data_IF_257809786838
#
_entry.id   IF_257809786838
#
_cell.length_a   1.000
_cell.length_b   1.000
_cell.length_c   1.000
_cell.angle_alpha   90.00
_cell.angle_beta   90.00
_cell.angle_gamma   90.00
#
_symmetry.space_group_name_H-M   'P 1'
#
loop_
_entity.id
_entity.type
_entity.pdbx_description
1 polymer ?
#
# COMPACT_ATOMS: atom_id res chain seq x y z
N UNK A 1 13.61 6.68 -19.98
CA UNK A 1 12.70 5.66 -19.37
C UNK A 1 13.61 4.62 -18.41
N UNK A 2 13.23 4.49 -16.94
CA UNK A 2 14.30 3.74 -16.14
C UNK A 2 13.60 2.81 -15.37
N UNK A 3 14.20 1.41 -15.42
CA UNK A 3 13.04 0.61 -14.67
C UNK A 3 13.77 0.31 -13.37
N UNK A 4 12.78 0.34 -12.44
CA UNK A 4 13.07 -0.05 -10.49
C UNK A 4 12.47 -1.81 -10.69
N UNK A 5 12.80 -2.48 -9.97
CA UNK A 5 12.05 -3.44 -9.39
C UNK A 5 12.39 -4.05 -8.19
N UNK A 6 12.00 -4.63 -7.23
CA UNK A 6 12.12 -5.35 -6.25
C UNK A 6 11.56 -5.97 -5.40
N UNK A 7 11.98 -6.82 -4.27
CA UNK A 7 11.33 -8.42 -3.91
C UNK A 7 11.46 -8.22 -2.51
N UNK A 8 10.70 -8.84 -1.83
CA UNK A 8 10.54 -8.70 -0.18
C UNK A 8 9.82 -9.82 -0.23
N UNK A 9 9.79 -10.38 1.14
CA UNK A 9 8.90 -11.52 1.78
C UNK A 9 8.36 -10.83 3.17
N UNK A 10 7.24 -10.69 3.62
CA UNK A 10 6.41 -10.05 4.62
C UNK A 10 6.53 -11.53 5.27
N UNK A 11 6.69 -11.58 6.71
CA UNK A 11 6.24 -12.24 8.10
C UNK A 11 4.88 -12.76 8.13
N UNK A 12 3.82 -12.56 7.29
CA UNK A 12 2.48 -12.02 7.65
C UNK A 12 1.43 -12.93 6.57
N UNK A 13 0.79 -13.60 7.16
CA UNK A 13 -0.22 -13.98 6.34
C UNK A 13 -0.98 -12.75 4.78
N UNK A 14 -1.55 -13.58 3.67
CA UNK A 14 -1.44 -12.83 2.94
C UNK A 14 -2.82 -12.29 3.28
N UNK A 15 -3.86 -12.74 3.90
CA UNK A 15 -5.41 -12.04 4.37
C UNK A 15 -4.22 -11.01 4.95
N UNK A 16 -3.79 -11.10 6.42
CA UNK A 16 -3.30 -10.01 7.03
C UNK A 16 -2.61 -8.80 6.25
N UNK A 17 -2.11 -9.28 5.24
CA UNK A 17 -1.35 -8.19 4.48
C UNK A 17 -2.23 -7.48 3.91
N UNK A 18 -3.14 -7.99 2.79
CA UNK A 18 -3.84 -7.49 2.49
C UNK A 18 -4.82 -6.37 3.02
N UNK A 19 -5.75 -7.02 4.36
CA UNK A 19 -6.43 -6.48 5.42
C UNK A 19 -5.89 -5.20 5.91
N UNK A 20 -4.45 -4.97 6.01
CA UNK A 20 -3.52 -3.97 6.75
C UNK A 20 -3.40 -3.00 5.13
N UNK A 21 -3.32 -3.63 3.60
CA UNK A 21 -3.27 -2.21 2.80
C UNK A 21 -4.20 -1.23 2.62
N UNK A 22 -5.53 -1.71 3.26
CA UNK A 22 -6.91 -0.63 3.04
C UNK A 22 -6.13 0.57 4.39
N UNK A 23 -5.84 -0.40 5.60
CA UNK A 23 -5.19 0.68 6.87
C UNK A 23 -4.10 1.57 6.10
N UNK A 24 -2.68 1.19 5.53
CA UNK A 24 -1.86 1.56 5.49
C UNK A 24 -1.52 2.76 5.47
N UNK A 25 -2.67 3.91 5.55
CA UNK A 25 -2.91 5.49 5.25
C UNK A 25 -3.42 5.69 6.70
N UNK A 26 -3.45 7.06 7.64
CA UNK A 26 -1.97 7.21 7.69
C UNK A 26 -0.95 6.60 8.29
N UNK A 27 0.49 7.02 7.78
CA UNK A 27 1.15 6.09 8.87
C UNK A 27 2.82 7.21 8.92
N UNK A 28 3.55 7.46 9.41
CA UNK A 28 5.04 7.87 10.02
C UNK A 28 5.96 7.86 8.91
N UNK A 29 5.71 6.86 8.09
CA UNK A 29 6.85 6.70 6.88
C UNK A 29 6.13 7.51 5.81
N UNK A 30 4.79 7.38 5.76
CA UNK A 30 4.27 8.32 4.17
C UNK A 30 3.68 9.54 4.42
N UNK A 31 3.95 10.37 5.62
CA UNK A 31 3.26 11.81 6.23
C UNK A 31 3.03 12.82 4.62
N UNK A 32 3.82 12.65 3.83
CA UNK A 32 3.55 13.16 2.29
C UNK A 32 2.04 12.55 1.95
N UNK A 33 1.26 11.36 2.26
CA UNK A 33 0.17 11.15 1.81
C UNK A 33 -0.80 11.91 2.93
N UNK A 34 -2.04 12.44 2.26
CA UNK A 34 -2.77 13.34 2.85
C UNK A 34 -4.22 13.23 2.83
N UNK A 35 -4.70 12.44 2.43
CA UNK A 35 -5.80 11.80 1.43
C UNK A 35 -5.82 10.94 0.89
N UNK A 36 -6.81 9.75 1.00
CA UNK A 36 -6.92 8.72 0.49
C UNK A 36 -8.67 8.29 0.23
N UNK A 37 -8.96 8.32 -0.95
CA UNK A 37 -10.34 8.65 -1.35
C UNK A 37 -10.82 7.22 -1.92
N UNK A 38 -12.04 6.73 -2.11
CA UNK A 38 -12.48 5.45 -2.78
C UNK A 38 -13.36 6.05 -3.64
N UNK A 39 -13.12 5.92 -5.15
CA UNK A 39 -13.36 6.62 -6.22
C UNK A 39 -14.88 5.32 -6.63
N UNK A 40 -14.25 4.38 -6.72
CA UNK A 40 -14.96 2.63 -7.08
C UNK A 40 -14.60 1.89 -6.24
N UNK A 41 -15.78 0.82 -6.16
CA UNK A 41 -15.42 -0.37 -5.58
C UNK A 41 -16.46 -1.34 -6.13
N UNK A 42 -16.19 -2.74 -6.92
CA UNK A 42 -16.99 -3.54 -6.56
C UNK A 42 -16.57 -5.08 -6.55
N UNK A 43 -17.27 -5.80 -6.58
CA UNK A 43 -17.20 -7.17 -6.79
C UNK A 43 -17.39 -7.56 -7.91
N UNK A 44 -16.45 -8.30 -9.01
CA UNK A 44 -16.97 -8.56 -10.12
C UNK A 44 -18.16 -10.11 -9.82
N UNK A 45 -18.65 -10.40 -10.77
CA UNK A 45 -19.56 -11.49 -9.93
C UNK A 45 -19.57 -12.76 -10.45
N UNK A 46 -18.35 -12.96 -11.66
CA UNK A 46 -18.46 -13.92 -12.31
C UNK A 46 -16.98 -14.42 -11.86
N UNK A 47 -15.89 -13.50 -11.54
CA UNK A 47 -14.84 -13.75 -11.00
C UNK A 47 -14.78 -14.16 -9.44
N UNK A 48 -15.46 -13.06 -8.88
CA UNK A 48 -15.40 -12.75 -6.94
C UNK A 48 -13.91 -11.91 -7.21
N UNK A 49 -13.18 -11.11 -7.82
CA UNK A 49 -12.38 -10.47 -7.71
C UNK A 49 -12.74 -9.13 -7.55
N UNK A 50 -12.06 -8.57 -6.05
CA UNK A 50 -12.63 -7.52 -5.42
C UNK A 50 -11.55 -5.91 -6.29
N UNK A 51 -12.41 -5.35 -6.89
CA UNK A 51 -12.07 -3.81 -8.06
C UNK A 51 -12.01 -2.97 -6.91
N UNK A 52 -10.81 -2.15 -7.04
CA UNK A 52 -11.24 -0.91 -6.32
C UNK A 52 -10.28 0.28 -6.90
N UNK A 53 -10.45 1.53 -7.17
CA UNK A 53 -10.22 2.41 -7.48
C UNK A 53 -10.00 3.63 -6.57
N UNK A 54 -9.10 4.20 -5.86
CA UNK A 54 -8.44 5.34 -5.13
C UNK A 54 -7.67 6.49 -5.81
N UNK A 55 -8.19 7.43 -5.25
CA UNK A 55 -7.42 8.61 -5.14
C UNK A 55 -6.43 9.07 -4.19
N UNK A 56 -5.61 9.10 -4.22
CA UNK A 56 -4.22 9.64 -3.01
C UNK A 56 -4.18 11.27 -3.41
N UNK A 57 -4.29 11.91 -2.12
CA UNK A 57 -3.76 13.50 -2.56
C UNK A 57 -2.43 13.02 -1.32
N UNK A 58 -1.26 13.53 -2.18
CA UNK A 58 0.10 14.12 -2.04
C UNK A 58 1.12 14.92 -1.72
N UNK A 59 0.90 16.00 -0.54
CA UNK A 59 2.02 16.93 -0.42
C UNK A 59 3.19 17.53 -0.44
N UNK A 60 3.66 17.72 -1.46
CA UNK A 60 5.30 17.41 -1.61
C UNK A 60 6.10 19.04 -1.00
N UNK A 61 7.27 17.59 -0.61
CA UNK A 61 7.88 19.21 -0.21
C UNK A 61 9.35 19.60 -1.04
N UNK A 62 8.84 19.81 -2.18
CA UNK A 62 9.87 20.31 -3.11
C UNK A 62 10.10 21.59 -2.68
N UNK A 63 11.50 21.96 -3.01
CA UNK A 63 12.57 23.32 -3.01
C UNK A 63 11.39 23.97 -4.26
N UNK A 64 11.49 25.54 -3.76
CA UNK A 64 10.63 26.67 -4.40
C UNK A 64 10.76 26.66 -5.92
N UNK A 65 12.12 26.26 -6.31
CA UNK A 65 12.86 26.56 -7.54
C UNK A 65 11.83 25.41 -8.45
N UNK A 66 11.82 23.82 -7.78
CA UNK A 66 11.72 23.01 -8.40
C UNK A 66 9.88 23.30 -8.54
N UNK A 67 9.35 23.52 -7.31
CA UNK A 67 7.57 23.79 -7.68
C UNK A 67 7.49 25.06 -8.80
N UNK A 68 8.52 26.19 -9.09
CA UNK A 68 8.35 26.96 -9.79
C UNK A 68 7.98 26.37 -11.45
N UNK A 69 9.14 25.28 -11.68
CA UNK A 69 8.67 24.47 -13.05
C UNK A 69 7.92 23.52 -13.15
N UNK A 70 7.38 22.91 -11.79
CA UNK A 70 6.54 22.01 -11.93
C UNK A 70 4.60 22.22 -11.75
N UNK A 71 4.62 23.94 -12.27
CA UNK A 71 3.12 24.63 -12.26
C UNK A 71 2.82 24.49 -10.80
N UNK A 72 3.57 24.94 -9.17
CA UNK A 72 3.43 25.89 -8.55
C UNK A 72 2.64 25.40 -7.14
N UNK A 73 2.25 23.93 -7.36
CA UNK A 73 0.67 23.17 -6.95
C UNK A 73 2.22 22.38 -5.53
N UNK A 74 2.11 22.73 -4.56
CA UNK A 74 2.64 21.39 -3.50
C UNK A 74 1.73 19.96 -3.68
N UNK A 75 0.51 20.14 -4.02
CA UNK A 75 -0.33 19.07 -3.67
C UNK A 75 -0.50 18.45 -5.31
N UNK A 76 0.14 16.82 -4.85
CA UNK A 76 -0.22 15.99 -6.27
C UNK A 76 -0.90 15.01 -6.46
N UNK A 77 -1.57 14.83 -7.02
CA UNK A 77 -2.83 13.83 -7.71
C UNK A 77 -2.13 12.28 -7.69
N UNK A 78 -2.17 10.94 -7.16
CA UNK A 78 -1.78 9.48 -7.92
C UNK A 78 -3.46 8.92 -7.57
N UNK A 79 -3.89 8.18 -8.93
CA UNK A 79 -4.42 7.17 -9.47
C UNK A 79 -3.86 6.12 -8.76
N UNK A 80 -4.65 5.40 -8.00
CA UNK A 80 -4.34 3.53 -7.64
C UNK A 80 -5.75 3.08 -8.04
N UNK A 81 -5.56 1.47 -8.50
CA UNK A 81 -6.42 0.70 -9.17
C UNK A 81 -5.88 -0.45 -8.61
N UNK A 82 -6.63 -1.28 -7.68
CA UNK A 82 -6.04 -2.69 -7.09
C UNK A 82 -7.61 -3.82 -7.29
N UNK A 83 -6.92 -4.56 -7.41
CA UNK A 83 -7.60 -5.74 -7.90
C UNK A 83 -6.90 -7.15 -7.07
N UNK A 84 -7.94 -7.60 -6.00
CA UNK A 84 -8.04 -8.53 -5.02
C UNK A 84 -8.56 -9.52 -5.70
N UNK A 85 -7.96 -11.05 -5.34
CA UNK A 85 -8.46 -12.37 -6.02
C UNK A 85 -8.18 -13.16 -4.83
N UNK A 86 -9.29 -14.03 -4.07
CA UNK A 86 -8.81 -14.56 -2.89
C UNK A 86 -8.97 -15.73 -3.33
N UNK A 87 -8.88 -16.44 -4.94
CA UNK A 87 -8.80 -17.89 -4.78
C UNK A 87 -8.06 -17.89 -5.26
N UNK A 88 -7.14 -16.77 -5.89
CA UNK A 88 -5.57 -17.11 -6.10
C UNK A 88 -4.89 -16.49 -5.34
N UNK A 89 -5.46 -16.10 -3.91
CA UNK A 89 -4.45 -15.16 -2.97
C UNK A 89 -3.78 -14.36 -3.50
N UNK A 90 -4.20 -13.75 -4.40
CA UNK A 90 -3.33 -11.98 -4.71
C UNK A 90 -3.80 -10.96 -4.98
N UNK A 91 -3.15 -10.17 -4.73
CA UNK A 91 -3.38 -8.72 -4.15
C UNK A 91 -2.59 -7.60 -5.43
N UNK A 92 -3.29 -7.23 -6.68
CA UNK A 92 -2.53 -6.44 -7.64
C UNK A 92 -2.66 -5.04 -7.62
N UNK A 93 -1.93 -4.14 -7.32
CA UNK A 93 -1.90 -2.39 -7.10
C UNK A 93 -1.28 -2.03 -8.33
N UNK A 94 -1.92 -0.98 -9.01
CA UNK A 94 -0.90 -0.21 -10.07
C UNK A 94 -1.07 1.47 -9.72
N UNK A 95 -0.23 2.17 -9.65
CA UNK A 95 -0.20 3.09 -9.29
C UNK A 95 -0.06 3.96 -10.27
N UNK A 96 -0.22 5.38 -10.47
CA UNK A 96 -0.02 6.33 -11.64
C UNK A 96 -0.28 7.80 -11.12
N UNK A 97 0.52 8.81 -11.43
CA UNK A 97 1.01 9.94 -11.27
C UNK A 97 0.36 10.73 -12.43
N UNK A 98 -0.95 11.52 -11.43
CA UNK A 98 -1.92 12.12 -12.48
C UNK A 98 -1.61 13.87 -12.70
N UNK A 99 -1.00 14.20 -11.52
CA UNK A 99 -0.31 15.18 -11.59
C UNK A 99 0.68 15.25 -12.01
N UNK A 100 1.69 16.30 -12.87
CA UNK A 100 2.52 16.86 -13.21
C UNK A 100 3.74 15.92 -13.98
N UNK A 101 2.41 15.12 -14.80
CA UNK A 101 3.03 14.05 -16.16
C UNK A 101 3.44 14.60 -17.52
N UNK A 102 3.63 16.14 -17.20
CA UNK A 102 4.26 16.46 -18.06
C UNK A 102 6.00 16.64 -18.30
N UNK A 103 5.78 16.46 -16.98
CA UNK A 103 7.79 16.64 -16.16
C UNK A 103 8.14 15.36 -15.79
N UNK A 104 7.47 14.47 -15.10
CA UNK A 104 7.65 12.84 -14.75
C UNK A 104 6.65 12.53 -14.71
N UNK A 105 6.71 11.12 -15.22
CA UNK A 105 5.46 10.08 -15.45
C UNK A 105 5.97 8.69 -14.55
N UNK A 106 5.45 8.07 -13.17
CA UNK A 106 5.85 6.98 -12.90
C UNK A 106 4.27 5.95 -12.67
N UNK A 107 5.16 5.12 -13.46
CA UNK A 107 3.87 4.05 -13.53
C UNK A 107 4.35 2.60 -12.63
N UNK A 108 3.78 2.69 -11.33
CA UNK A 108 3.94 1.23 -10.81
C UNK A 108 3.08 0.45 -10.55
N UNK A 109 3.75 -0.68 -10.23
CA UNK A 109 3.00 -2.15 -10.26
C UNK A 109 3.26 -2.54 -8.82
N UNK A 110 2.57 -3.06 -8.14
CA UNK A 110 2.97 -3.89 -6.69
C UNK A 110 1.84 -5.37 -6.84
N UNK A 111 2.59 -6.15 -6.08
CA UNK A 111 1.69 -7.73 -5.95
C UNK A 111 2.22 -8.01 -5.06
N UNK A 112 1.39 -8.71 -4.46
CA UNK A 112 1.06 -9.30 -2.90
C UNK A 112 0.67 -10.51 -3.49
N UNK A 113 1.13 -11.98 -3.30
CA UNK A 113 1.11 -13.40 -3.37
C UNK A 113 1.60 -13.97 -1.91
N UNK A 114 0.75 -15.32 -1.89
CA UNK A 114 0.33 -15.70 -1.14
C UNK A 114 1.73 -16.92 -0.69
N UNK A 115 2.57 -17.06 -0.06
CA UNK A 115 3.89 -18.04 -0.52
C UNK A 115 3.44 -19.46 -0.37
N UNK A 116 3.88 -19.73 -1.74
CA UNK A 116 3.38 -21.49 -1.76
C UNK A 116 4.16 -22.57 -1.56
N UNK A 117 5.15 -22.30 -0.37
CA UNK A 117 5.40 -23.37 0.45
C UNK A 117 4.92 -23.08 2.43
N UNK A 118 5.03 -21.76 2.42
CA UNK A 118 4.48 -20.90 4.03
C UNK A 118 3.59 -20.25 3.83
N UNK A 119 2.25 -20.84 4.00
CA UNK A 119 1.07 -19.82 4.70
C UNK A 119 0.99 -18.32 5.38
N UNK A 120 2.31 -18.77 6.53
CA UNK A 120 2.18 -17.76 7.33
C UNK A 120 3.05 -16.55 6.71
N UNK A 121 3.42 -16.68 5.26
CA UNK A 121 4.28 -15.41 4.73
C UNK A 121 3.43 -15.15 3.78
N UNK A 122 4.09 -13.58 3.13
CA UNK A 122 3.45 -12.92 1.89
C UNK A 122 4.71 -12.49 1.02
N UNK A 123 4.94 -12.76 -0.37
CA UNK A 123 5.55 -12.29 -1.32
C UNK A 123 5.33 -11.16 -1.70
N UNK A 124 6.32 -10.17 -1.90
CA UNK A 124 6.08 -9.02 -2.43
C UNK A 124 6.86 -8.82 -4.02
N UNK A 125 6.73 -8.41 -4.38
CA UNK A 125 7.09 -8.00 -5.52
C UNK A 125 6.88 -6.25 -5.95
N UNK A 126 7.84 -5.84 -6.52
CA UNK A 126 7.24 -3.93 -6.61
C UNK A 126 8.16 -3.68 -8.23
N UNK A 127 7.43 -2.75 -9.03
CA UNK A 127 8.20 -2.77 -10.47
C UNK A 127 7.53 -0.97 -10.36
N UNK A 128 8.54 -0.37 -11.35
CA UNK A 128 8.09 0.85 -11.27
C UNK A 128 8.86 1.44 -12.74
N UNK A 129 8.16 2.10 -13.39
CA UNK A 129 8.56 2.95 -14.56
C UNK A 129 8.85 4.01 -14.65
N UNK A 130 9.79 4.65 -14.63
CA UNK A 130 10.12 6.32 -14.40
C UNK A 130 10.25 6.74 -15.87
N UNK A 131 10.05 7.65 -16.26
CA UNK A 131 9.94 8.27 -17.25
C UNK A 131 9.76 9.64 -17.50
N UNK A 132 11.04 10.61 -18.20
CA UNK A 132 11.26 11.93 -18.10
C UNK A 132 10.02 12.38 -18.83
N UNK A 133 9.16 13.65 -18.41
CA UNK A 133 8.30 13.96 -18.94
C UNK A 133 8.89 15.13 -20.53
N UNK A 134 8.23 15.41 -21.49
CA UNK A 134 8.66 16.08 -22.63
C UNK A 134 9.20 17.75 -22.14
N UNK A 135 8.67 18.09 -21.47
CA UNK A 135 9.52 19.52 -20.91
C UNK A 135 10.77 19.33 -20.36
N UNK A 136 11.49 18.62 -20.23
CA UNK A 136 12.57 18.25 -19.62
C UNK A 136 13.58 17.31 -20.20
N UNK A 137 13.72 16.80 -21.52
CA UNK A 137 14.03 16.43 -22.97
C UNK A 137 15.48 16.26 -22.75
N UNK A 138 15.75 17.52 -22.64
CA UNK A 138 17.62 17.81 -22.46
C UNK A 138 18.20 18.16 -21.45
N UNK A 139 17.59 17.43 -20.46
CA UNK A 139 18.02 17.00 -18.82
C UNK A 139 17.46 15.40 -18.49
N UNK A 140 16.88 14.90 -19.25
CA UNK A 140 15.97 13.59 -19.07
C UNK A 140 17.05 12.70 -18.48
N UNK A 141 18.32 12.18 -18.81
CA UNK A 141 18.79 11.18 -18.33
C UNK A 141 19.19 11.55 -16.59
N UNK A 142 19.23 12.56 -16.36
CA UNK A 142 20.30 13.50 -14.88
C UNK A 142 18.37 13.54 -14.00
N UNK A 143 17.59 13.89 -14.56
CA UNK A 143 16.47 13.66 -13.83
C UNK A 143 15.72 12.44 -13.52
N UNK A 144 16.02 11.53 -14.65
CA UNK A 144 15.59 9.70 -14.87
C UNK A 144 16.28 9.68 -13.34
N UNK A 145 17.81 9.79 -13.15
CA UNK A 145 18.13 8.56 -11.88
C UNK A 145 18.07 9.70 -11.07
N UNK A 146 17.79 11.04 -10.97
CA UNK A 146 17.97 11.67 -9.44
C UNK A 146 16.23 10.78 -8.89
N UNK A 147 15.04 10.60 -10.35
CA UNK A 147 13.93 9.94 -9.45
C UNK A 147 14.13 8.97 -8.85
N UNK A 148 14.98 8.26 -9.74
CA UNK A 148 15.14 6.38 -9.36
C UNK A 148 15.78 6.60 -8.35
N UNK A 149 16.62 6.89 -7.95
CA UNK A 149 17.07 7.08 -6.75
C UNK A 149 16.59 7.60 -5.56
N UNK A 150 15.32 8.68 -5.91
CA UNK A 150 14.49 8.76 -4.68
C UNK A 150 13.39 7.72 -4.60
N UNK A 151 12.50 7.07 -5.73
CA UNK A 151 11.94 5.88 -5.98
C UNK A 151 12.73 4.92 -5.06
N UNK A 152 13.84 4.97 -5.04
CA UNK A 152 14.73 3.70 -4.50
C UNK A 152 14.59 3.79 -2.85
N UNK A 153 14.44 5.02 -2.42
CA UNK A 153 14.77 5.15 -0.98
C UNK A 153 13.56 5.41 -0.78
N UNK A 154 12.60 5.96 -0.95
CA UNK A 154 11.27 5.99 -0.49
C UNK A 154 10.39 4.62 -0.75
N UNK A 155 10.54 3.56 -1.80
CA UNK A 155 10.31 2.33 -1.67
C UNK A 155 10.80 1.61 -0.35
N UNK A 156 11.99 1.52 0.18
CA UNK A 156 12.49 1.04 1.07
C UNK A 156 12.07 1.55 2.83
N UNK A 157 11.55 2.76 2.69
CA UNK A 157 10.77 3.74 3.67
C UNK A 157 9.07 3.08 3.93
N UNK A 158 8.62 3.08 2.70
CA UNK A 158 7.62 2.37 2.36
C UNK A 158 6.95 1.39 2.91
N UNK A 159 7.93 0.23 2.48
CA UNK A 159 7.84 -1.01 3.02
C UNK A 159 8.04 -1.28 4.89
N UNK A 160 8.76 -0.25 5.39
CA UNK A 160 9.48 0.25 6.72
C UNK A 160 7.50 0.59 7.69
N UNK A 161 7.49 1.62 6.70
CA UNK A 161 6.15 1.84 7.31
C UNK A 161 5.05 1.03 7.46
N UNK A 162 4.80 0.20 6.21
CA UNK A 162 3.82 -0.65 5.72
C UNK A 162 3.97 -2.02 7.35
N UNK A 163 5.57 -2.32 7.00
CA UNK A 163 5.53 -3.30 8.71
C UNK A 163 4.93 -2.88 9.83
N UNK A 164 5.48 -1.59 10.21
CA UNK A 164 5.01 -1.20 11.34
C UNK A 164 3.61 -0.84 11.37
N UNK A 165 2.63 -0.81 10.23
CA UNK A 165 1.02 -0.94 10.39
C UNK A 165 0.58 -2.81 10.40
N UNK A 166 1.17 -3.82 9.82
CA UNK A 166 0.97 -4.93 10.05
C UNK A 166 1.13 -5.46 11.64
N UNK A 167 2.71 -4.71 12.31
CA UNK A 167 2.95 -5.72 13.73
C UNK A 167 1.39 -4.84 14.30
N UNK A 168 1.36 -4.00 14.69
CA UNK A 168 0.17 -2.79 15.25
C UNK A 168 -1.24 -3.56 15.15
N UNK A 169 -1.43 -3.87 13.66
CA UNK A 169 -3.05 -4.76 13.56
C UNK A 169 -2.88 -6.00 14.20
N UNK A 170 -1.42 -6.82 13.95
CA UNK A 170 -1.62 -8.55 14.60
C UNK A 170 -1.34 -8.21 16.06
N UNK A 171 -0.91 -7.33 16.37
CA UNK A 171 -0.79 -6.86 17.88
C UNK A 171 -2.45 -6.75 18.76
N UNK A 172 -3.47 -5.96 18.15
CA UNK A 172 -4.62 -5.48 18.21
C UNK A 172 -5.12 -6.71 17.96
N UNK A 173 -5.32 -7.75 17.34
CA UNK A 173 -5.98 -8.76 16.72
C UNK A 173 -5.51 -9.97 17.85
N UNK A 174 -4.32 -9.93 18.70
CA UNK A 174 -4.05 -10.83 19.35
C UNK A 174 -4.65 -10.63 20.95
N UNK A 175 -4.76 -8.97 20.71
CA UNK A 175 -5.58 -8.37 22.66
C UNK A 175 -7.15 -8.64 22.67
N UNK A 176 -7.61 -8.44 21.20
CA UNK A 176 -9.03 -8.42 20.80
C UNK A 176 -9.71 -10.57 21.50
N UNK A 177 -8.61 -11.18 20.51
CA UNK A 177 -8.56 -12.80 20.78
C UNK A 177 -8.54 -13.49 22.53
N UNK A 178 -7.84 -12.76 23.18
CA UNK A 178 -7.45 -13.07 24.43
C UNK A 178 -8.33 -12.53 25.58
N UNK A 179 -9.02 -11.35 24.98
CA UNK A 179 -10.12 -10.53 25.48
C UNK A 179 -11.42 -11.13 25.29
N UNK A 180 -11.49 -11.67 24.48
CA UNK A 180 -12.59 -12.79 24.01
C UNK A 180 -12.60 -14.56 24.47
N UNK A 181 -11.56 -15.06 24.66
CA UNK A 181 -11.50 -15.93 25.62
C UNK A 181 -12.08 -16.36 26.61
N UNK A 182 -11.21 -15.20 27.61
CA UNK A 182 -11.22 -14.63 29.11
C UNK A 182 -13.06 -14.63 29.07
N UNK A 183 -13.85 -13.48 28.68
CA UNK A 183 -15.14 -13.65 28.79
C UNK A 183 -15.93 -14.81 28.23
N UNK A 184 -15.30 -15.04 27.32
CA UNK A 184 -15.75 -16.78 26.86
C UNK A 184 -16.18 -17.83 28.70
N UNK A 185 -15.07 -17.88 28.76
CA UNK A 185 -14.19 -18.73 30.11
C UNK A 185 -15.14 -18.06 31.23
N UNK A 186 -15.31 -17.30 31.48
CA UNK A 186 -16.27 -16.27 32.80
C UNK A 186 -17.63 -16.84 32.40
N UNK A 187 -17.55 -16.58 31.01
CA UNK A 187 -19.65 -17.09 30.84
C UNK A 187 -20.11 -18.39 31.08
N UNK A 188 -18.88 -19.37 30.62
CA UNK A 188 -19.08 -20.66 30.69
C UNK A 188 -18.96 -21.15 32.15
N UNK A 189 -18.11 -20.36 32.91
CA UNK A 189 -18.50 -20.89 34.38
C UNK A 189 -19.20 -20.12 35.17
N UNK A 190 -19.75 -19.27 34.85
CA UNK A 190 -20.94 -18.43 35.64
C UNK A 190 -22.52 -19.55 35.33
N UNK A 191 -22.14 -20.04 34.29
CA UNK A 191 -23.36 -20.84 33.37
C UNK A 191 -23.28 -22.27 34.21
N UNK A 192 -22.41 -22.42 34.48
CA UNK A 192 -21.93 -24.15 35.14
C UNK A 192 -22.34 -23.70 36.67
N UNK A 193 -22.19 -22.80 37.24
CA UNK A 193 -22.58 -22.54 38.26
C UNK A 193 -23.78 -22.40 38.54
N UNK A 194 -24.43 -21.86 38.20
CA UNK A 194 -26.41 -21.60 38.30
C UNK A 194 -26.71 -22.89 37.47
N UNK A 195 -26.48 -23.83 36.70
CA UNK A 195 -26.78 -25.26 36.56
C UNK A 195 -27.11 -26.36 37.80
N UNK A 196 -25.61 -26.03 38.87
CA UNK A 196 -25.74 -26.75 39.83
C UNK A 196 -26.40 -26.54 40.61
N UNK A 197 -27.48 -25.33 40.84
CA UNK A 197 -28.28 -25.02 41.89
C UNK A 197 -29.66 -25.99 42.03
#
# INVERSE_FOLDING_TARGET
MKFFQATHTFDHSWAQVTAANWMKYPNEQCPHVVAVDVLERHVDPETGVLRTERLLTCNQNAPALVLKFLGGSTVSYVRETSELDPKTQKLTMKTQNLSMCNVLTINETITYTAHPHDESSTMFKQEAQIAAGSALSRFSSYIEDFCLTRFRDNAAVGRAGFEMVLEKLKHARQEATSQLEKATTSAVNAAAATAAL
#
